data_IF_045931202219
#
_entry.id   IF_045931202219
#
_cell.length_a   1.000
_cell.length_b   1.000
_cell.length_c   1.000
_cell.angle_alpha   90.00
_cell.angle_beta   90.00
_cell.angle_gamma   90.00
#
_symmetry.space_group_name_H-M   'P 1'
#
loop_
_entity.id
_entity.type
_entity.pdbx_description
1 polymer ?
#
# COMPACT_ATOMS: atom_id res chain seq x y z
N UNK A 1 -27.97 -4.12 -16.94
CA UNK A 1 -27.12 -3.64 -16.00
C UNK A 1 -25.96 -4.66 -16.16
N UNK A 2 -24.52 -4.14 -16.17
CA UNK A 2 -23.37 -4.48 -16.24
C UNK A 2 -22.66 -4.59 -15.17
N UNK A 3 -22.73 -5.15 -13.85
CA UNK A 3 -22.34 -5.12 -12.64
C UNK A 3 -20.92 -4.61 -12.37
N UNK A 4 -20.42 -4.04 -11.30
CA UNK A 4 -18.78 -3.44 -11.07
C UNK A 4 -17.92 -4.78 -10.47
N UNK A 5 -18.72 -6.25 -10.42
CA UNK A 5 -17.88 -7.57 -10.43
C UNK A 5 -17.20 -7.93 -11.64
N UNK A 6 -17.69 -7.66 -12.78
CA UNK A 6 -17.22 -8.25 -13.82
C UNK A 6 -15.99 -7.32 -14.20
N UNK A 7 -15.51 -6.22 -13.99
CA UNK A 7 -14.89 -4.90 -13.99
C UNK A 7 -13.56 -5.48 -13.04
N UNK A 8 -13.63 -5.90 -12.14
CA UNK A 8 -12.72 -6.39 -11.05
C UNK A 8 -12.20 -7.75 -11.46
N UNK A 9 -13.13 -8.37 -11.99
CA UNK A 9 -12.73 -10.07 -12.66
C UNK A 9 -11.86 -10.09 -13.94
N UNK A 10 -11.86 -8.90 -15.08
CA UNK A 10 -11.63 -8.87 -15.68
C UNK A 10 -10.55 -8.23 -15.77
N UNK A 11 -9.87 -7.36 -14.66
CA UNK A 11 -8.54 -6.82 -14.04
C UNK A 11 -7.78 -7.71 -13.31
N UNK A 12 -8.27 -8.32 -12.79
CA UNK A 12 -7.54 -9.61 -12.63
C UNK A 12 -6.93 -10.49 -13.11
N UNK A 13 -7.99 -11.07 -14.98
CA UNK A 13 -6.91 -12.00 -15.34
C UNK A 13 -6.33 -11.46 -16.66
N UNK A 14 -6.43 -10.44 -16.66
CA UNK A 14 -5.16 -9.50 -17.72
C UNK A 14 -4.26 -9.02 -17.23
N UNK A 15 -4.22 -9.16 -15.67
CA UNK A 15 -3.09 -8.96 -15.02
C UNK A 15 -2.03 -9.95 -14.55
N UNK A 16 -2.88 -11.03 -14.83
CA UNK A 16 -1.90 -12.61 -14.34
C UNK A 16 -1.33 -12.73 -16.00
N UNK A 17 -1.44 -12.57 -17.15
CA UNK A 17 -0.42 -12.56 -17.83
C UNK A 17 0.99 -12.26 -18.39
N UNK A 18 1.12 -10.99 -17.83
CA UNK A 18 2.35 -10.33 -17.59
C UNK A 18 2.91 -9.56 -16.65
N UNK A 19 2.31 -9.78 -15.62
CA UNK A 19 2.47 -9.03 -14.13
C UNK A 19 1.87 -9.93 -13.07
N UNK A 20 1.48 -11.16 -13.14
CA UNK A 20 0.94 -12.05 -12.36
C UNK A 20 1.95 -12.37 -10.91
N UNK A 21 2.86 -12.46 -11.15
CA UNK A 21 3.79 -11.99 -9.71
C UNK A 21 3.70 -10.97 -9.12
N UNK A 22 4.10 -9.76 -9.63
CA UNK A 22 3.54 -8.31 -8.88
C UNK A 22 2.00 -8.71 -8.65
N UNK A 23 0.92 -9.21 -9.24
CA UNK A 23 0.21 -8.80 -8.90
C UNK A 23 -0.41 -9.64 -7.35
N UNK A 24 0.18 -10.95 -7.43
CA UNK A 24 0.26 -11.52 -6.50
C UNK A 24 0.48 -11.16 -5.03
N UNK A 25 2.10 -10.53 -5.47
CA UNK A 25 2.86 -9.78 -4.35
C UNK A 25 1.89 -8.67 -3.84
N UNK A 26 1.34 -7.60 -4.71
CA UNK A 26 0.91 -6.41 -3.96
C UNK A 26 -0.83 -7.07 -3.13
N UNK A 27 -1.38 -7.79 -4.41
CA UNK A 27 -2.54 -8.33 -3.15
C UNK A 27 -2.54 -8.97 -1.85
N UNK A 28 -1.29 -9.83 -1.92
CA UNK A 28 -0.74 -10.18 -0.40
C UNK A 28 -0.84 -8.96 0.44
N UNK A 29 0.10 -8.18 0.14
CA UNK A 29 1.11 -6.99 1.04
C UNK A 29 -0.17 -6.30 1.50
N UNK A 30 -1.02 -5.86 0.46
CA UNK A 30 -2.09 -4.82 0.61
C UNK A 30 -2.76 -5.56 1.91
N UNK A 31 -3.56 -6.58 1.60
CA UNK A 31 -4.15 -7.52 2.88
C UNK A 31 -3.55 -7.23 3.98
N UNK A 32 -2.12 -7.99 4.16
CA UNK A 32 -1.42 -7.91 5.60
C UNK A 32 -1.18 -6.49 5.44
N UNK A 33 -1.21 -5.50 5.16
CA UNK A 33 -1.16 -4.04 5.60
C UNK A 33 -2.27 -3.71 6.41
N UNK A 34 -3.41 -3.77 5.44
CA UNK A 34 -4.76 -3.69 5.72
C UNK A 34 -5.36 -4.25 7.18
N UNK A 35 -4.66 -5.39 7.45
CA UNK A 35 -4.86 -6.40 8.71
C UNK A 35 -3.72 -5.51 9.54
N UNK A 36 -2.89 -4.71 9.70
CA UNK A 36 -1.92 -3.83 10.62
C UNK A 36 -2.52 -2.96 10.50
N UNK A 37 -3.39 -2.29 9.81
CA UNK A 37 -3.79 -0.74 9.79
C UNK A 37 -4.99 -1.03 11.05
N UNK A 38 -6.18 -2.22 11.00
CA UNK A 38 -6.50 -2.69 11.63
C UNK A 38 -6.74 -2.69 13.21
N UNK A 39 -5.03 -2.97 13.52
CA UNK A 39 -4.88 -2.90 14.99
C UNK A 39 -5.02 -1.41 15.54
N UNK A 40 -4.46 -1.08 14.80
CA UNK A 40 -4.88 0.48 15.74
C UNK A 40 -5.92 1.36 15.29
N UNK A 41 -7.12 0.94 15.08
CA UNK A 41 -8.42 1.82 14.50
C UNK A 41 -8.82 2.25 16.54
N UNK A 42 -8.80 0.42 17.12
CA UNK A 42 -9.14 0.90 18.35
C UNK A 42 -8.17 1.35 19.61
N UNK A 43 -7.07 2.01 18.80
CA UNK A 43 -6.47 3.01 20.34
C UNK A 43 -6.38 4.12 20.20
N UNK A 44 -5.74 4.63 21.01
CA UNK A 44 -5.99 6.18 21.45
C UNK A 44 -5.15 6.92 19.86
N UNK A 45 -5.68 7.57 18.79
CA UNK A 45 -5.03 7.72 18.10
C UNK A 45 -3.41 9.06 18.06
N UNK A 46 -2.63 8.50 18.24
CA UNK A 46 -1.47 9.26 17.88
C UNK A 46 -0.89 9.75 16.18
N UNK A 47 -1.18 10.98 16.43
CA UNK A 47 -1.18 11.54 14.81
C UNK A 47 0.58 12.10 14.95
N UNK A 48 0.99 12.07 14.21
CA UNK A 48 2.70 12.86 13.62
C UNK A 48 2.23 13.78 12.72
N UNK A 49 2.35 15.43 12.98
CA UNK A 49 1.99 16.32 12.02
C UNK A 49 3.20 16.34 11.03
N UNK A 50 3.04 16.76 9.54
CA UNK A 50 3.94 16.82 8.53
C UNK A 50 3.88 17.82 8.51
N UNK A 51 4.53 18.90 8.96
CA UNK A 51 5.13 20.20 9.24
C UNK A 51 6.00 21.14 7.79
N UNK A 52 4.60 20.85 6.94
CA UNK A 52 5.43 21.40 5.38
C UNK A 52 4.46 21.97 4.84
N UNK A 53 4.35 23.36 4.83
CA UNK A 53 3.43 25.01 4.56
C UNK A 53 2.00 24.42 3.74
N UNK A 54 1.24 24.65 4.33
CA UNK A 54 -0.19 25.11 4.00
C UNK A 54 -0.82 24.23 3.52
N UNK A 55 -0.75 22.83 3.80
CA UNK A 55 -1.72 21.34 3.58
C UNK A 55 -1.23 21.06 4.75
N UNK A 56 -2.88 20.22 5.50
CA UNK A 56 -2.89 19.70 6.12
C UNK A 56 -2.91 17.89 6.38
N UNK A 57 -1.72 17.86 6.05
CA UNK A 57 -2.08 15.97 6.21
C UNK A 57 -1.65 15.33 6.95
N UNK A 58 -2.27 14.55 8.43
CA UNK A 58 -2.17 14.07 9.10
C UNK A 58 -1.89 12.66 8.83
N UNK A 59 -0.30 12.48 9.55
CA UNK A 59 0.04 11.13 9.10
C UNK A 59 0.18 10.19 10.39
N UNK A 60 -0.68 9.43 10.55
CA UNK A 60 -1.04 8.10 12.04
C UNK A 60 0.16 7.03 11.64
N UNK A 61 0.09 6.25 12.78
CA UNK A 61 1.13 5.50 13.06
C UNK A 61 0.47 4.64 12.11
N UNK A 62 -0.86 3.99 12.04
CA UNK A 62 -1.13 3.15 11.17
C UNK A 62 -0.59 3.30 9.57
N UNK A 63 -0.20 4.37 9.28
CA UNK A 63 -0.19 4.80 7.62
C UNK A 63 1.48 4.47 7.36
N UNK A 64 2.20 4.69 8.56
CA UNK A 64 3.72 4.48 8.86
C UNK A 64 3.79 3.07 9.16
N UNK A 65 3.05 2.14 9.60
CA UNK A 65 3.05 0.72 9.49
C UNK A 65 2.69 -0.11 8.13
N UNK A 66 1.75 0.61 7.60
CA UNK A 66 1.46 0.19 6.72
C UNK A 66 2.43 0.10 4.94
N UNK A 67 2.88 1.61 5.12
CA UNK A 67 4.23 2.04 4.27
C UNK A 67 4.96 0.80 4.56
N UNK A 68 5.80 1.00 5.71
CA UNK A 68 7.13 0.04 5.77
C UNK A 68 6.66 -1.56 5.88
N UNK A 69 5.50 -2.09 6.02
CA UNK A 69 5.18 -3.34 5.59
C UNK A 69 5.23 -3.64 4.21
N UNK A 70 4.55 -2.80 3.48
CA UNK A 70 4.60 -2.42 1.69
C UNK A 70 5.99 -2.35 0.88
N UNK A 71 6.19 -1.58 1.32
CA UNK A 71 7.87 -0.90 0.54
C UNK A 71 8.85 -2.08 1.13
N UNK A 72 8.73 -2.74 2.27
CA UNK A 72 10.07 -4.04 2.75
C UNK A 72 9.43 -5.05 2.18
N UNK A 73 8.10 -4.96 1.76
CA UNK A 73 7.67 -6.47 1.19
C UNK A 73 7.71 -6.71 -0.57
N UNK A 74 7.56 -5.32 -0.96
CA UNK A 74 7.81 -4.71 -2.26
C UNK A 74 9.87 -5.27 -2.54
N UNK A 75 10.58 -4.21 -1.81
CA UNK A 75 11.95 -4.65 -1.60
C UNK A 75 12.79 -5.51 -1.60
N UNK A 76 11.83 -6.62 -1.06
CA UNK A 76 11.93 -7.97 -0.79
C UNK A 76 12.00 -9.17 -2.04
N UNK A 77 10.74 -8.54 -2.68
CA UNK A 77 10.41 -9.62 -3.73
C UNK A 77 10.83 -9.05 -4.72
N UNK A 78 11.24 -7.30 -5.57
CA UNK A 78 11.67 -7.26 -6.50
C UNK A 78 13.28 -5.95 -6.06
N UNK A 79 13.95 -6.72 -5.83
CA UNK A 79 15.09 -5.57 -5.15
C UNK A 79 15.53 -4.68 -6.23
N UNK A 80 15.45 -5.18 -7.70
CA UNK A 80 15.96 -4.09 -8.89
C UNK A 80 15.05 -3.02 -9.21
N UNK A 81 13.73 -3.11 -8.53
CA UNK A 81 12.52 -1.53 -8.71
C UNK A 81 12.81 -0.62 -8.11
N UNK A 82 12.97 0.38 -8.47
CA UNK A 82 12.42 1.71 -7.80
C UNK A 82 11.20 1.88 -7.26
N UNK A 83 10.80 2.68 -6.30
CA UNK A 83 10.09 2.67 -5.04
C UNK A 83 9.61 4.22 -4.68
N UNK A 84 8.81 4.33 -5.48
CA UNK A 84 7.94 6.15 -5.03
C UNK A 84 6.66 5.25 -3.93
N UNK A 85 6.47 6.11 -2.59
CA UNK A 85 6.31 6.55 -1.75
C UNK A 85 5.93 7.26 -0.36
N UNK A 86 4.39 7.64 -0.35
CA UNK A 86 4.37 9.36 0.10
C UNK A 86 5.06 9.46 1.40
N UNK A 87 5.32 8.16 2.14
CA UNK A 87 5.78 8.17 3.46
C UNK A 87 7.40 7.82 3.61
N UNK A 88 8.00 7.58 2.54
CA UNK A 88 9.27 7.17 2.36
C UNK A 88 10.32 7.61 1.45
N UNK A 89 11.67 7.61 1.65
CA UNK A 89 12.73 8.13 0.54
C UNK A 89 12.71 7.95 -0.34
N UNK A 90 12.08 8.51 -1.76
CA UNK A 90 12.39 7.36 -3.11
C UNK A 90 13.71 6.62 -2.96
N UNK A 91 13.29 5.81 -3.89
CA UNK A 91 14.73 4.79 -4.78
C UNK A 91 14.56 5.03 -6.33
N UNK A 92 16.17 5.12 -6.43
CA UNK A 92 16.23 5.08 -7.52
C UNK A 92 16.37 4.18 -9.12
#
# INVERSE_FOLDING_TARGET
MIGAQDSLSSIVEKGKGRYGRELEVALRLAREAGALALQYYDRPLHVEQKTSADDYEPVTEADRAANAHIVGGIRHAFPDDGILAEESIDTA
#
